data_IF_474157495780
#
_entry.id   IF_474157495780
#
_cell.length_a   1.000
_cell.length_b   1.000
_cell.length_c   1.000
_cell.angle_alpha   90.00
_cell.angle_beta   90.00
_cell.angle_gamma   90.00
#
_symmetry.space_group_name_H-M   'P 1'
#
loop_
_entity.id
_entity.type
_entity.pdbx_description
1 polymer ?
#
# COMPACT_ATOMS: atom_id res chain seq x y z
N UNK A 1 12.98 124.96 63.39
CA UNK A 1 12.20 123.05 63.45
C UNK A 1 12.76 122.70 62.45
N UNK A 2 13.52 121.77 62.86
CA UNK A 2 14.69 120.76 62.29
C UNK A 2 13.70 119.81 61.58
N UNK A 3 14.18 119.47 59.97
CA UNK A 3 13.21 118.27 58.86
C UNK A 3 12.94 117.03 59.99
N UNK A 4 13.49 116.68 60.88
CA UNK A 4 13.36 115.91 62.10
C UNK A 4 11.80 115.81 62.82
N UNK A 5 11.59 117.22 63.03
CA UNK A 5 10.29 117.02 63.96
C UNK A 5 9.09 117.34 62.83
N UNK A 6 9.23 117.63 61.47
CA UNK A 6 8.09 117.40 60.45
C UNK A 6 7.53 116.34 60.04
N UNK A 7 9.19 115.40 59.82
CA UNK A 7 8.97 113.73 59.49
C UNK A 7 8.15 112.79 60.80
N UNK A 8 7.97 113.41 62.05
CA UNK A 8 7.61 113.07 63.21
C UNK A 8 6.26 113.63 63.64
N UNK A 9 5.83 114.09 63.19
CA UNK A 9 4.08 114.87 62.67
C UNK A 9 3.36 114.29 62.06
N UNK A 10 4.04 114.01 60.62
CA UNK A 10 4.07 113.37 59.59
C UNK A 10 3.70 111.74 60.07
N UNK A 11 5.05 110.92 60.34
CA UNK A 11 4.64 109.77 61.10
C UNK A 11 3.57 109.75 61.74
N UNK A 12 2.82 110.80 63.27
CA UNK A 12 1.89 110.65 63.68
C UNK A 12 0.69 110.69 63.21
N UNK A 13 0.40 111.26 61.75
CA UNK A 13 -0.54 111.15 60.96
C UNK A 13 -0.67 110.18 59.92
N UNK A 14 0.01 110.03 59.86
CA UNK A 14 0.01 109.30 58.32
C UNK A 14 -0.25 107.58 58.94
N UNK A 15 0.63 107.07 59.72
CA UNK A 15 1.15 105.71 60.59
C UNK A 15 -0.40 105.14 61.02
N UNK A 16 -1.55 105.73 61.59
CA UNK A 16 -2.93 105.29 61.90
C UNK A 16 -3.31 105.04 60.41
N UNK A 17 -3.40 105.74 59.60
CA UNK A 17 -3.86 105.58 58.20
C UNK A 17 -3.30 104.50 57.34
N UNK A 18 -1.83 104.12 57.08
CA UNK A 18 -1.39 102.93 56.51
C UNK A 18 -1.11 101.89 57.22
N UNK A 19 -1.29 101.87 58.42
CA UNK A 19 -1.21 100.48 59.07
C UNK A 19 -2.28 99.69 58.54
N UNK A 20 -3.59 99.93 58.87
CA UNK A 20 -4.50 98.44 58.55
C UNK A 20 -4.50 98.20 56.68
N UNK A 21 -3.78 99.24 56.05
CA UNK A 21 -2.84 98.76 54.88
C UNK A 21 -1.56 97.97 54.47
N UNK A 22 -0.69 97.92 55.44
CA UNK A 22 0.13 96.84 56.26
C UNK A 22 -0.34 95.79 56.49
N UNK A 23 -1.12 95.96 57.51
CA UNK A 23 -2.05 94.51 57.85
C UNK A 23 -2.49 93.94 56.37
N UNK A 24 -3.10 94.71 55.86
CA UNK A 24 -4.06 94.14 54.70
C UNK A 24 -2.64 93.66 53.86
N UNK A 25 -1.54 93.82 53.29
CA UNK A 25 -0.97 93.46 52.30
C UNK A 25 0.22 92.27 53.05
N UNK A 26 0.33 92.45 54.52
CA UNK A 26 1.16 91.31 55.03
C UNK A 26 -0.40 89.96 54.73
N UNK A 27 -1.22 89.91 55.25
CA UNK A 27 -2.49 88.96 54.84
C UNK A 27 -2.59 88.67 53.80
N UNK A 28 -2.35 89.41 52.22
CA UNK A 28 -2.06 89.29 51.25
C UNK A 28 -1.19 88.51 50.64
N UNK A 29 0.30 88.63 51.28
CA UNK A 29 1.29 87.95 50.97
C UNK A 29 1.45 86.86 51.21
N UNK A 30 0.47 86.65 52.81
CA UNK A 30 0.51 85.06 53.63
C UNK A 30 -0.72 84.35 52.39
N UNK A 31 -1.52 84.53 51.86
CA UNK A 31 -2.44 84.06 51.33
C UNK A 31 -1.69 84.06 50.20
N UNK A 32 -0.74 84.53 49.20
CA UNK A 32 -0.02 83.98 48.17
C UNK A 32 0.84 83.08 48.36
N UNK A 33 1.26 83.11 49.52
CA UNK A 33 2.40 82.16 49.87
C UNK A 33 1.53 80.89 49.77
N UNK A 34 0.19 80.46 50.44
CA UNK A 34 -0.56 79.11 50.61
C UNK A 34 -0.88 78.85 49.21
N UNK A 35 -0.98 79.92 48.24
CA UNK A 35 -1.50 79.87 47.17
C UNK A 35 -0.82 79.27 46.06
N UNK A 36 0.74 79.62 46.04
CA UNK A 36 1.59 78.86 45.47
C UNK A 36 2.38 77.50 46.15
N UNK A 37 1.83 77.05 47.42
CA UNK A 37 1.90 75.99 47.85
C UNK A 37 1.01 74.93 47.54
N UNK A 38 -0.49 75.30 47.10
CA UNK A 38 -1.40 74.52 46.58
C UNK A 38 -1.16 74.89 45.28
N UNK A 39 -0.38 75.32 44.25
CA UNK A 39 -0.25 75.31 42.96
C UNK A 39 0.69 74.21 42.30
N UNK A 40 1.66 74.32 43.69
CA UNK A 40 2.70 72.96 43.40
C UNK A 40 2.32 71.77 43.80
N UNK A 41 1.91 71.48 44.88
CA UNK A 41 0.74 70.42 44.96
C UNK A 41 -0.15 70.04 43.45
N UNK A 42 -1.19 70.80 43.15
CA UNK A 42 -1.82 70.54 42.07
C UNK A 42 -1.14 69.93 41.12
N UNK A 43 0.47 70.55 40.61
CA UNK A 43 0.85 70.21 39.42
C UNK A 43 1.85 68.71 39.84
N UNK A 44 2.04 68.20 41.23
CA UNK A 44 2.34 67.18 41.45
C UNK A 44 1.57 65.91 41.14
N UNK A 45 0.06 66.62 41.74
CA UNK A 45 -0.82 65.41 41.38
C UNK A 45 -1.09 65.69 39.31
N UNK A 46 -1.13 66.25 38.93
CA UNK A 46 -1.31 66.49 37.61
C UNK A 46 -0.33 65.49 36.59
N UNK A 47 0.70 65.42 37.47
CA UNK A 47 1.88 64.33 37.00
C UNK A 47 1.69 63.21 37.61
N UNK A 48 1.05 62.85 38.65
CA UNK A 48 0.55 61.71 38.87
C UNK A 48 -0.62 61.16 37.86
N UNK A 49 -1.12 62.49 38.05
CA UNK A 49 -2.80 61.75 36.84
C UNK A 49 -1.93 61.10 35.73
N UNK A 50 -0.87 61.98 34.63
CA UNK A 50 -0.27 61.64 33.81
C UNK A 50 0.22 60.22 34.08
N UNK A 51 0.57 59.59 34.83
CA UNK A 51 1.18 58.61 34.98
C UNK A 51 0.26 57.62 34.65
N UNK A 52 -1.00 57.71 35.99
CA UNK A 52 -1.69 56.86 35.92
C UNK A 52 -2.45 56.43 34.96
N UNK A 53 -2.73 57.77 33.41
CA UNK A 53 -3.10 57.45 32.38
C UNK A 53 -2.63 56.72 31.68
N UNK A 54 -1.23 56.70 31.81
CA UNK A 54 -0.29 55.68 30.95
C UNK A 54 0.08 54.34 30.97
N UNK A 55 -0.52 54.51 32.57
CA UNK A 55 -0.53 52.84 32.76
C UNK A 55 -1.90 51.95 32.68
N UNK A 56 -3.05 53.13 32.70
CA UNK A 56 -4.56 52.25 32.08
C UNK A 56 -4.18 52.15 30.46
N UNK A 57 -3.52 53.19 29.78
CA UNK A 57 -3.79 52.42 28.41
C UNK A 57 -2.91 51.56 28.04
N UNK A 58 -1.85 51.15 28.91
CA UNK A 58 -0.94 50.15 28.78
C UNK A 58 -1.75 48.89 29.44
N UNK A 59 -2.57 48.74 30.02
CA UNK A 59 -3.32 47.75 30.46
C UNK A 59 -4.19 47.60 29.44
N UNK A 60 -4.83 48.65 28.86
CA UNK A 60 -5.78 48.20 28.12
C UNK A 60 -5.57 47.35 26.90
N UNK A 61 -4.58 48.24 26.15
CA UNK A 61 -3.29 47.35 25.17
C UNK A 61 -3.30 45.88 25.43
N UNK A 62 -2.83 45.99 26.92
CA UNK A 62 -2.63 44.16 27.40
C UNK A 62 -3.54 43.73 27.38
N UNK A 63 -4.96 43.66 27.75
CA UNK A 63 -6.02 43.37 27.58
C UNK A 63 -6.65 42.80 26.16
N UNK A 64 -6.65 43.06 25.22
CA UNK A 64 -6.86 43.48 24.07
C UNK A 64 -6.08 41.74 22.99
N UNK A 65 -4.68 42.06 23.91
CA UNK A 65 -3.40 41.24 23.33
C UNK A 65 -4.17 39.96 24.06
N UNK A 66 -4.84 39.84 25.13
CA UNK A 66 -5.25 38.33 26.07
C UNK A 66 -6.20 38.16 25.20
N UNK A 67 -7.41 38.75 24.94
CA UNK A 67 -8.56 38.28 24.41
C UNK A 67 -8.56 37.73 22.95
N UNK A 68 -7.29 38.63 22.37
CA UNK A 68 -6.60 38.24 21.03
C UNK A 68 -6.63 36.51 21.27
N UNK A 69 -5.38 35.76 22.03
CA UNK A 69 -4.48 34.83 22.47
C UNK A 69 -5.64 33.59 23.59
N UNK A 70 -7.18 34.32 23.93
CA UNK A 70 -8.05 33.59 23.98
C UNK A 70 -8.55 33.01 23.15
N UNK A 71 -9.15 33.60 22.13
CA UNK A 71 -9.76 33.23 20.71
C UNK A 71 -8.94 32.35 20.26
N UNK A 72 -7.69 32.50 19.84
CA UNK A 72 -6.57 31.32 19.47
C UNK A 72 -6.73 30.02 20.05
N UNK A 73 -6.71 30.33 22.05
CA UNK A 73 -6.45 29.02 22.32
C UNK A 73 -7.84 28.09 22.19
N UNK A 74 -8.87 28.87 22.49
CA UNK A 74 -10.53 28.60 21.46
C UNK A 74 -10.25 27.10 20.38
N UNK A 75 -9.73 28.43 19.45
CA UNK A 75 -10.09 28.03 17.89
C UNK A 75 -9.02 26.29 18.40
N UNK A 76 -7.77 26.21 18.82
CA UNK A 76 -6.73 25.11 19.32
C UNK A 76 -7.54 24.29 19.83
N UNK A 77 -8.33 24.42 20.93
CA UNK A 77 -8.76 23.31 21.35
C UNK A 77 -10.08 22.39 21.01
N UNK A 78 -10.82 23.11 20.08
CA UNK A 78 -11.82 22.71 18.91
C UNK A 78 -10.88 21.75 17.80
N UNK A 79 -9.95 22.73 17.58
CA UNK A 79 -8.58 21.38 16.67
C UNK A 79 -8.72 20.19 17.74
N UNK A 80 -7.80 20.45 18.47
CA UNK A 80 -7.51 19.12 19.41
C UNK A 80 -9.13 17.89 19.50
N UNK A 81 -9.99 18.30 19.56
CA UNK A 81 -11.30 17.53 20.07
C UNK A 81 -11.62 17.20 18.70
N UNK A 82 -11.39 17.55 17.49
CA UNK A 82 -11.54 17.14 16.25
C UNK A 82 -10.42 16.12 15.84
N UNK A 83 -9.22 16.18 16.17
CA UNK A 83 -8.62 15.05 16.40
C UNK A 83 -8.41 14.01 17.19
N UNK A 84 -9.14 14.29 18.64
CA UNK A 84 -8.91 13.09 19.62
C UNK A 84 -10.30 11.94 18.35
N UNK A 85 -11.24 12.76 18.27
CA UNK A 85 -12.37 12.23 17.16
C UNK A 85 -11.48 11.20 16.30
N UNK A 86 -10.87 11.67 15.27
CA UNK A 86 -10.15 10.73 14.43
C UNK A 86 -9.35 10.36 14.85
N UNK A 87 -8.48 9.86 16.23
CA UNK A 87 -7.71 9.33 16.66
C UNK A 87 -8.64 7.63 17.29
N UNK A 88 -9.99 8.54 17.74
CA UNK A 88 -11.06 7.06 17.91
C UNK A 88 -11.36 6.34 17.02
N UNK A 89 -11.78 7.16 16.11
CA UNK A 89 -12.09 6.13 14.50
C UNK A 89 -11.28 5.27 14.46
N UNK A 90 -9.75 5.93 14.09
CA UNK A 90 -8.79 4.83 13.97
C UNK A 90 -8.45 4.20 14.31
N UNK A 91 -9.05 3.90 16.04
CA UNK A 91 -8.91 2.58 17.19
C UNK A 91 -9.51 2.01 16.91
N UNK A 92 -10.98 1.89 16.45
CA UNK A 92 -12.25 1.17 16.43
C UNK A 92 -11.21 0.18 14.93
N UNK A 93 -11.50 1.13 14.16
CA UNK A 93 -10.37 0.62 12.61
C UNK A 93 -9.27 -0.52 13.14
N UNK A 94 -8.55 0.02 13.98
CA UNK A 94 -7.41 -1.00 14.19
C UNK A 94 -7.79 -2.38 14.92
N UNK A 95 -8.85 -2.18 15.82
CA UNK A 95 -9.46 -3.06 16.62
C UNK A 95 -10.07 -4.29 15.78
N UNK A 96 -10.99 -3.83 14.84
CA UNK A 96 -11.40 -5.05 14.01
C UNK A 96 -10.76 -5.42 12.83
N UNK A 97 -9.41 -4.94 12.39
CA UNK A 97 -8.52 -5.74 12.06
C UNK A 97 -7.60 -6.83 12.83
N UNK A 98 -7.59 -6.05 13.87
CA UNK A 98 -6.92 -7.20 14.80
C UNK A 98 -7.99 -8.19 15.19
N UNK A 99 -8.86 -8.29 14.77
CA UNK A 99 -10.25 -9.39 15.31
C UNK A 99 -9.91 -10.45 13.89
N UNK A 100 -9.97 -9.75 12.54
CA UNK A 100 -9.74 -10.08 11.48
C UNK A 100 -8.31 -11.02 11.37
N UNK A 101 -7.08 -10.30 11.82
CA UNK A 101 -5.56 -11.27 11.85
C UNK A 101 -6.03 -12.25 12.83
N UNK A 102 -6.55 -12.41 13.68
CA UNK A 102 -6.28 -13.32 15.09
C UNK A 102 -7.60 -14.38 14.00
N UNK A 103 -8.63 -13.94 13.53
CA UNK A 103 -9.38 -15.22 12.87
C UNK A 103 -8.38 -15.97 11.69
N UNK A 104 -7.24 -15.07 11.09
CA UNK A 104 -6.17 -15.67 9.98
C UNK A 104 -5.61 -16.62 10.75
N UNK A 105 -4.71 -15.81 11.87
CA UNK A 105 -4.31 -16.70 12.45
C UNK A 105 -4.83 -18.10 13.03
N UNK A 106 -5.47 -18.36 13.36
CA UNK A 106 -6.08 -19.82 13.47
C UNK A 106 -6.63 -20.51 12.49
N UNK A 107 -6.87 -19.80 11.27
CA UNK A 107 -6.64 -20.75 10.10
C UNK A 107 -5.48 -21.41 9.04
N UNK A 108 -4.53 -20.61 9.84
CA UNK A 108 -3.73 -20.45 9.81
C UNK A 108 -2.70 -21.85 10.70
N UNK A 109 -3.17 -22.16 11.45
CA UNK A 109 -2.81 -22.91 12.42
C UNK A 109 -3.60 -24.39 12.06
N UNK A 110 -4.73 -24.45 12.01
CA UNK A 110 -5.63 -25.22 11.19
C UNK A 110 -4.89 -25.57 10.15
N UNK A 111 -4.70 -25.03 9.17
CA UNK A 111 -3.93 -25.77 7.98
C UNK A 111 -2.77 -26.30 8.06
N UNK A 112 -1.80 -26.16 8.87
CA UNK A 112 -0.76 -26.32 9.03
C UNK A 112 -0.65 -27.92 9.57
N UNK A 113 -1.66 -28.33 10.67
CA UNK A 113 -1.83 -29.05 11.40
C UNK A 113 -2.44 -30.27 10.12
N UNK A 114 -3.50 -29.64 9.60
CA UNK A 114 -3.40 -30.77 8.18
C UNK A 114 -2.41 -31.10 7.37
N UNK A 115 -1.38 -30.21 6.93
CA UNK A 115 -0.14 -30.00 6.26
C UNK A 115 0.33 -31.03 6.60
N UNK A 116 0.79 -30.91 8.03
CA UNK A 116 1.35 -32.37 8.99
C UNK A 116 1.06 -33.04 8.80
N UNK A 117 -0.13 -33.44 8.60
CA UNK A 117 -1.19 -35.06 8.77
C UNK A 117 -1.05 -35.22 7.11
N UNK A 118 -1.12 -34.82 6.33
CA UNK A 118 -0.99 -35.12 4.70
C UNK A 118 0.78 -35.87 4.29
N UNK A 119 1.47 -34.65 4.93
CA UNK A 119 2.98 -35.04 4.72
C UNK A 119 3.74 -36.48 5.47
N UNK A 120 2.59 -36.49 6.47
CA UNK A 120 2.75 -38.72 6.83
C UNK A 120 2.40 -39.02 5.87
N UNK A 121 0.64 -38.71 5.18
CA UNK A 121 0.44 -39.81 4.36
C UNK A 121 1.25 -39.77 3.06
N UNK A 122 2.26 -38.79 2.69
CA UNK A 122 2.80 -38.78 1.47
C UNK A 122 4.02 -39.81 1.56
N UNK A 123 4.69 -39.70 3.08
CA UNK A 123 5.69 -40.17 3.24
C UNK A 123 5.57 -42.08 3.42
N UNK A 124 3.88 -42.16 3.60
CA UNK A 124 3.46 -43.66 3.78
C UNK A 124 3.26 -44.32 2.57
N UNK A 125 2.94 -43.42 1.49
CA UNK A 125 2.47 -43.47 -0.27
C UNK A 125 3.70 -43.66 -0.68
N UNK A 126 4.83 -43.23 -0.15
CA UNK A 126 6.75 -43.09 -0.68
C UNK A 126 6.85 -44.57 -0.40
N UNK A 127 7.05 -44.79 0.70
CA UNK A 127 6.93 -45.96 1.20
C UNK A 127 6.53 -47.53 0.55
N UNK A 128 5.55 -47.16 0.10
CA UNK A 128 4.28 -48.34 -0.73
C UNK A 128 4.76 -48.27 -2.13
N UNK A 129 5.28 -47.00 -2.54
CA UNK A 129 5.87 -47.19 -4.11
C UNK A 129 6.98 -47.88 -3.83
N UNK A 130 8.01 -47.12 -2.97
CA UNK A 130 8.98 -47.88 -3.01
C UNK A 130 9.12 -49.28 -2.97
N UNK A 131 7.89 -49.85 -2.50
CA UNK A 131 8.07 -51.53 -2.30
C UNK A 131 7.43 -52.03 -3.67
N UNK A 132 6.39 -51.59 -3.94
CA UNK A 132 6.07 -51.71 -5.43
C UNK A 132 6.97 -51.69 -6.39
N UNK A 133 7.99 -50.89 -6.64
CA UNK A 133 9.27 -50.71 -7.44
C UNK A 133 10.10 -51.73 -7.23
N UNK A 134 10.36 -52.07 -6.36
CA UNK A 134 11.09 -53.50 -5.87
C UNK A 134 10.66 -54.50 -6.30
N UNK A 135 9.46 -55.18 -6.45
CA UNK A 135 8.57 -56.15 -6.99
C UNK A 135 8.61 -56.05 -8.50
N UNK A 136 8.24 -54.60 -9.15
CA UNK A 136 8.98 -54.56 -10.58
C UNK A 136 10.10 -54.30 -10.98
N UNK A 137 11.41 -54.49 -10.13
CA UNK A 137 12.39 -54.11 -10.86
C UNK A 137 12.73 -55.53 -11.62
N UNK A 138 12.09 -56.75 -11.92
CA UNK A 138 12.04 -57.75 -13.15
C UNK A 138 11.53 -57.08 -14.27
N UNK A 139 10.86 -55.92 -14.23
CA UNK A 139 10.44 -55.73 -15.75
C UNK A 139 10.67 -54.46 -16.19
N UNK A 140 11.82 -53.65 -16.18
CA UNK A 140 12.11 -52.40 -17.08
C UNK A 140 13.28 -52.66 -17.97
N UNK A 141 13.06 -52.48 -19.12
CA UNK A 141 13.77 -51.63 -20.10
C UNK A 141 13.21 -51.43 -21.16
N UNK A 142 12.24 -50.56 -21.89
CA UNK A 142 11.79 -50.46 -23.39
C UNK A 142 11.83 -48.91 -23.41
N UNK A 143 11.95 -48.49 -22.48
CA UNK A 143 11.75 -46.71 -22.69
C UNK A 143 13.15 -46.18 -23.31
N UNK A 144 13.62 -46.60 -23.94
CA UNK A 144 14.51 -45.87 -24.44
C UNK A 144 14.55 -46.00 -26.28
N UNK A 145 13.78 -46.57 -26.86
CA UNK A 145 13.62 -46.68 -28.49
C UNK A 145 13.32 -45.22 -28.17
N UNK A 146 13.93 -44.76 -29.32
CA UNK A 146 13.50 -43.48 -30.16
C UNK A 146 12.94 -43.17 -31.82
N UNK A 147 12.47 -44.66 -31.94
CA UNK A 147 11.37 -45.20 -32.81
C UNK A 147 11.16 -46.88 -33.00
N UNK A 148 9.78 -46.65 -34.38
CA UNK A 148 9.70 -48.30 -34.19
C UNK A 148 10.73 -49.50 -34.71
N UNK A 149 11.80 -48.93 -35.28
CA UNK A 149 13.09 -49.44 -35.26
C UNK A 149 13.30 -50.77 -34.40
N UNK A 150 13.11 -50.78 -33.26
CA UNK A 150 14.31 -51.93 -32.41
C UNK A 150 12.96 -53.15 -32.59
N UNK A 151 11.53 -52.96 -32.80
CA UNK A 151 10.21 -53.31 -32.79
C UNK A 151 10.39 -53.82 -34.00
N UNK A 152 11.11 -55.33 -33.93
CA UNK A 152 10.82 -55.79 -35.58
C UNK A 152 9.84 -56.64 -35.48
N UNK A 153 9.25 -57.21 -34.80
CA UNK A 153 7.92 -58.03 -34.53
C UNK A 153 6.44 -57.49 -34.29
N UNK A 154 6.52 -56.56 -34.20
CA UNK A 154 5.09 -56.03 -33.26
C UNK A 154 4.61 -54.75 -34.24
N UNK A 155 2.86 -55.36 -34.42
CA UNK A 155 2.46 -54.62 -34.89
C UNK A 155 1.35 -53.87 -34.04
N UNK A 156 1.93 -53.04 -32.76
CA UNK A 156 1.33 -52.88 -31.48
C UNK A 156 1.71 -51.31 -31.53
N UNK A 157 0.85 -51.03 -30.99
CA UNK A 157 1.31 -49.34 -30.34
C UNK A 157 1.81 -49.27 -29.16
N UNK A 158 3.07 -48.50 -29.11
CA UNK A 158 4.55 -48.22 -28.54
C UNK A 158 4.64 -47.53 -28.01
N UNK A 159 5.76 -46.84 -26.87
CA UNK A 159 6.16 -44.91 -26.75
C UNK A 159 7.35 -45.37 -27.14
N UNK A 160 7.44 -44.32 -27.75
CA UNK A 160 8.64 -43.76 -28.07
C UNK A 160 9.14 -42.59 -27.22
N UNK A 161 10.16 -42.48 -26.91
CA UNK A 161 11.12 -40.78 -26.10
C UNK A 161 11.83 -40.22 -27.69
N UNK A 162 11.75 -38.47 -27.67
CA UNK A 162 12.54 -37.77 -28.46
C UNK A 162 13.01 -36.87 -27.27
N UNK A 163 14.11 -36.33 -27.46
CA UNK A 163 14.60 -35.27 -26.77
C UNK A 163 13.72 -33.93 -27.49
N UNK A 164 13.43 -33.29 -26.14
CA UNK A 164 12.22 -32.49 -26.58
C UNK A 164 11.16 -32.26 -26.33
N UNK A 165 10.41 -33.77 -26.27
CA UNK A 165 8.73 -34.10 -26.05
C UNK A 165 9.02 -35.22 -25.43
N UNK A 166 7.73 -35.34 -24.03
CA UNK A 166 8.06 -36.80 -23.00
C UNK A 166 7.25 -37.52 -24.15
N UNK A 167 7.69 -38.73 -23.73
CA UNK A 167 7.58 -40.43 -24.17
C UNK A 167 5.96 -40.61 -24.64
N UNK A 168 5.58 -40.79 -26.20
CA UNK A 168 4.25 -40.76 -26.16
C UNK A 168 4.21 -41.99 -27.31
N UNK A 169 2.92 -42.51 -27.48
CA UNK A 169 2.11 -43.52 -28.10
C UNK A 169 2.53 -43.35 -29.53
N UNK A 170 2.79 -44.31 -30.72
CA UNK A 170 3.08 -44.75 -31.71
C UNK A 170 2.53 -46.19 -32.45
N UNK A 171 1.77 -45.84 -33.29
CA UNK A 171 1.82 -47.85 -34.03
C UNK A 171 2.59 -47.85 -34.62
N UNK A 172 3.42 -48.92 -34.18
CA UNK A 172 4.63 -49.41 -34.88
C UNK A 172 3.71 -50.78 -36.51
N UNK A 173 4.20 -50.64 -37.55
CA UNK A 173 4.00 -51.84 -38.52
C UNK A 173 4.51 -52.36 -39.21
N UNK A 174 5.13 -53.61 -38.52
CA UNK A 174 6.00 -54.65 -39.39
C UNK A 174 5.16 -55.09 -41.15
N UNK A 175 3.87 -54.77 -41.21
CA UNK A 175 3.87 -55.94 -42.00
C UNK A 175 3.68 -55.33 -43.42
N UNK A 176 3.44 -53.72 -43.79
CA UNK A 176 3.25 -53.21 -45.25
C UNK A 176 4.24 -53.02 -45.83
N UNK A 177 5.69 -53.20 -45.29
CA UNK A 177 7.02 -52.98 -45.97
C UNK A 177 8.30 -53.11 -45.40
N UNK A 178 7.99 -54.51 -44.58
CA UNK A 178 9.01 -54.52 -43.80
C UNK A 178 8.93 -54.25 -42.21
N UNK A 179 9.71 -54.18 -41.45
CA UNK A 179 9.39 -53.67 -39.58
C UNK A 179 10.23 -51.89 -39.82
N UNK A 180 9.41 -51.71 -38.38
CA UNK A 180 10.32 -50.49 -38.25
C UNK A 180 9.20 -49.70 -38.52
N UNK A 181 8.02 -49.17 -39.30
CA UNK A 181 7.35 -48.44 -39.40
C UNK A 181 6.39 -47.76 -38.53
N UNK A 182 6.87 -45.75 -38.19
CA UNK A 182 5.85 -45.65 -37.65
C UNK A 182 4.79 -45.19 -38.51
N UNK A 183 3.53 -45.32 -37.86
CA UNK A 183 2.24 -44.77 -38.79
C UNK A 183 2.25 -43.29 -38.11
N UNK A 184 2.35 -42.31 -39.04
CA UNK A 184 1.67 -40.99 -38.80
C UNK A 184 0.56 -40.46 -39.21
N UNK A 185 -0.57 -41.54 -40.34
CA UNK A 185 -1.75 -40.73 -40.31
C UNK A 185 -2.11 -42.17 -40.58
N UNK A 186 -3.94 -42.77 -40.12
CA UNK A 186 -4.17 -43.61 -41.09
C UNK A 186 -5.90 -43.54 -41.37
N UNK A 187 -5.98 -43.49 -42.37
CA UNK A 187 -7.81 -43.74 -42.42
C UNK A 187 -7.90 -45.26 -42.64
N UNK A 188 -8.99 -45.96 -42.25
CA UNK A 188 -9.74 -47.11 -42.26
C UNK A 188 -11.29 -47.23 -42.75
N UNK A 189 -11.87 -45.91 -42.22
CA UNK A 189 -12.96 -45.64 -41.72
C UNK A 189 -13.68 -44.18 -41.88
N UNK A 190 -14.89 -43.71 -42.30
CA UNK A 190 -15.19 -42.45 -42.26
C UNK A 190 -15.68 -41.60 -40.62
N UNK A 191 -15.46 -42.51 -39.61
CA UNK A 191 -15.63 -41.96 -38.72
C UNK A 191 -14.98 -41.16 -37.75
N UNK A 192 -13.60 -40.31 -38.42
CA UNK A 192 -13.03 -39.23 -38.13
C UNK A 192 -13.19 -38.26 -38.83
N UNK A 193 -13.49 -36.97 -38.44
CA UNK A 193 -13.12 -35.87 -39.04
C UNK A 193 -12.04 -35.46 -38.82
N UNK A 194 -11.74 -35.46 -40.67
CA UNK A 194 -10.26 -34.86 -40.59
C UNK A 194 -9.97 -33.06 -41.15
N UNK A 195 -11.64 -32.28 -41.13
CA UNK A 195 -12.19 -31.16 -40.98
C UNK A 195 -11.69 -30.07 -39.96
N UNK A 196 -10.51 -30.09 -39.35
CA UNK A 196 -10.02 -29.42 -38.35
C UNK A 196 -9.48 -28.46 -37.78
N UNK A 197 -9.07 -27.69 -36.64
CA UNK A 197 -8.13 -26.90 -36.66
C UNK A 197 -6.17 -26.93 -37.07
N UNK A 198 -5.75 -25.66 -37.00
CA UNK A 198 -4.33 -25.78 -36.62
C UNK A 198 -4.14 -26.49 -35.82
N UNK A 199 -4.79 -26.27 -34.32
CA UNK A 199 -3.99 -26.51 -33.41
C UNK A 199 -4.04 -27.82 -32.86
N UNK A 200 -4.96 -28.24 -33.29
CA UNK A 200 -5.64 -29.71 -34.28
C UNK A 200 -4.48 -31.06 -34.45
N UNK A 201 -4.15 -30.19 -35.86
CA UNK A 201 -2.91 -30.69 -36.96
C UNK A 201 -1.45 -30.43 -35.94
N UNK A 202 -1.35 -29.38 -35.42
CA UNK A 202 -0.14 -29.35 -34.14
C UNK A 202 0.15 -30.31 -33.40
N UNK A 203 -0.87 -30.76 -32.55
CA UNK A 203 -0.72 -31.83 -31.19
C UNK A 203 -1.35 -33.06 -32.33
N UNK A 204 -2.26 -33.30 -32.75
CA UNK A 204 -2.53 -34.81 -33.52
C UNK A 204 -3.97 -35.06 -32.85
N UNK A 205 -4.92 -36.06 -33.46
CA UNK A 205 -6.30 -36.24 -33.13
C UNK A 205 -6.62 -37.88 -33.92
N UNK A 206 -7.92 -38.14 -33.04
CA UNK A 206 -8.06 -39.26 -33.40
C UNK A 206 -7.37 -40.33 -32.64
N UNK A 207 -7.71 -41.66 -32.99
CA UNK A 207 -7.31 -43.03 -32.33
C UNK A 207 -6.64 -43.76 -33.10
N UNK A 208 -5.34 -44.20 -32.05
CA UNK A 208 -4.40 -45.12 -32.64
C UNK A 208 -4.71 -46.45 -33.09
N UNK A 209 -5.58 -46.94 -32.99
CA UNK A 209 -6.26 -47.76 -33.46
C UNK A 209 -6.95 -48.09 -34.57
N UNK A 210 -7.89 -46.54 -34.59
CA UNK A 210 -8.26 -46.57 -35.70
C UNK A 210 -8.07 -45.36 -36.94
N UNK A 211 -8.51 -44.25 -36.74
CA UNK A 211 -8.27 -43.41 -38.00
C UNK A 211 -7.78 -41.99 -36.50
N UNK A 212 -6.60 -41.97 -36.92
CA UNK A 212 -5.84 -40.76 -36.87
C UNK A 212 -4.78 -40.00 -37.69
N UNK A 213 -4.04 -38.84 -36.94
CA UNK A 213 -3.12 -37.83 -37.81
C UNK A 213 -2.32 -37.74 -36.22
N UNK A 214 -0.84 -38.01 -36.16
CA UNK A 214 0.13 -38.28 -34.98
C UNK A 214 -0.02 -36.46 -34.53
N UNK A 215 -0.07 -35.82 -35.45
CA UNK A 215 0.36 -34.35 -34.87
C UNK A 215 2.01 -33.95 -35.65
N UNK A 216 1.85 -32.68 -35.99
CA UNK A 216 2.43 -31.88 -36.73
C UNK A 216 4.12 -31.26 -36.03
N UNK A 217 3.59 -31.48 -35.08
CA UNK A 217 5.32 -31.60 -33.79
C UNK A 217 5.27 -32.90 -33.40
N UNK A 218 5.59 -33.79 -33.00
CA UNK A 218 5.85 -35.35 -33.02
C UNK A 218 6.14 -35.49 -34.76
N UNK A 219 5.99 -35.41 -35.72
CA UNK A 219 6.70 -35.88 -37.02
C UNK A 219 7.68 -34.56 -36.92
N UNK A 220 7.55 -33.35 -36.83
CA UNK A 220 8.36 -32.61 -36.81
C UNK A 220 9.73 -32.65 -36.18
N UNK A 221 9.70 -32.93 -35.16
CA UNK A 221 10.85 -33.72 -33.80
C UNK A 221 11.44 -35.36 -34.46
N UNK A 222 10.26 -35.87 -35.06
CA UNK A 222 10.77 -37.47 -35.60
C UNK A 222 12.01 -36.93 -36.94
N UNK A 223 11.45 -36.28 -37.58
CA UNK A 223 12.12 -35.70 -38.69
C UNK A 223 13.67 -34.91 -38.50
N UNK A 224 13.58 -34.35 -37.93
CA UNK A 224 14.61 -33.83 -36.81
C UNK A 224 15.79 -34.31 -36.68
N UNK A 225 15.30 -35.41 -35.78
CA UNK A 225 15.93 -36.51 -35.36
C UNK A 225 16.84 -36.71 -35.85
N UNK A 226 16.81 -37.37 -37.07
CA UNK A 226 17.26 -38.10 -38.37
C UNK A 226 16.67 -38.22 -39.88
N UNK A 227 17.02 -38.35 -40.70
CA UNK A 227 16.84 -39.20 -41.76
C UNK A 227 15.54 -39.86 -42.23
N UNK A 228 14.40 -39.59 -42.78
CA UNK A 228 13.41 -40.89 -42.59
C UNK A 228 12.70 -40.40 -44.90
N UNK A 229 12.75 -42.30 -44.30
CA UNK A 229 12.00 -42.20 -45.86
C UNK A 229 10.15 -42.71 -46.13
N UNK A 230 9.31 -41.92 -46.51
CA UNK A 230 7.95 -41.82 -46.84
C UNK A 230 7.31 -42.63 -47.71
N UNK A 231 6.76 -43.71 -46.79
CA UNK A 231 5.89 -44.58 -47.72
C UNK A 231 4.52 -44.69 -47.82
N UNK A 232 3.97 -43.69 -48.90
CA UNK A 232 2.23 -43.72 -49.00
C UNK A 232 1.33 -45.52 -49.24
N UNK A 233 0.90 -46.10 -48.31
CA UNK A 233 0.48 -47.10 -48.85
C UNK A 233 -1.15 -46.78 -48.98
N UNK A 234 -1.47 -47.40 -49.84
CA UNK A 234 -3.24 -47.55 -50.61
C UNK A 234 -3.37 -49.39 -50.75
N UNK A 235 -4.73 -49.33 -49.23
CA UNK A 235 -5.43 -50.40 -49.59
C UNK A 235 -6.23 -50.22 -51.08
N UNK A 236 -5.99 -50.74 -52.10
CA UNK A 236 -6.93 -50.58 -53.14
C UNK A 236 -8.14 -51.98 -53.36
N UNK A 237 -9.38 -51.04 -52.70
CA UNK A 237 -10.46 -51.78 -53.20
C UNK A 237 -10.12 -51.81 -54.53
N UNK A 238 -10.49 -53.15 -55.15
CA UNK A 238 -10.61 -52.96 -57.25
C UNK A 238 -12.30 -52.64 -57.05
N UNK A 239 -12.24 -51.72 -57.88
CA UNK A 239 -13.67 -50.70 -58.46
C UNK A 239 -14.24 -52.23 -59.32
N UNK A 240 -14.86 -52.94 -58.72
CA UNK A 240 -15.86 -53.61 -59.39
C UNK A 240 -16.97 -52.97 -60.12
N UNK A 241 -16.95 -53.26 -61.33
CA UNK A 241 -17.55 -52.16 -62.49
C UNK A 241 -19.33 -52.61 -62.48
N UNK A 242 -19.77 -51.12 -62.61
CA UNK A 242 -21.11 -51.20 -63.66
C UNK A 242 -21.12 -50.32 -64.14
#
# INVERSE_FOLDING_TARGET
MTRDEDDERCGAICYPIVKPLLRYAALCQGKDATINDLKDNIREKDVYIAQLKSKIELTNSMEIQLKDKETILHLKAIEIVKMEKDIGDREAEIHEKKDQISKMELQIQSRETLMQSKDKLIRELENQVNSLKRTQGKLVDISEASSCLPFTDATDILTIGLPGIGPFLVPCNSSVSGSGWTVIQRRVNANENFNRTWIDYKLGFGDLRENFFLGLEKIHLMTLSQPHELNPSKSGRRAQGR
#
